data_IF_259551869603
#
_entry.id   IF_259551869603
#
_cell.length_a   1.000
_cell.length_b   1.000
_cell.length_c   1.000
_cell.angle_alpha   90.00
_cell.angle_beta   90.00
_cell.angle_gamma   90.00
#
_symmetry.space_group_name_H-M   'P 1'
#
loop_
_entity.id
_entity.type
_entity.pdbx_description
1 polymer ?
#
# COMPACT_ATOMS: atom_id res chain seq x y z
N UNK A 1 -58.92 29.03 55.11
CA UNK A 1 -57.87 28.53 53.86
C UNK A 1 -56.78 27.60 54.67
N UNK A 2 -57.06 26.11 54.72
CA UNK A 2 -55.73 25.39 55.10
C UNK A 2 -54.63 25.70 53.93
N UNK A 3 -53.47 25.09 54.31
CA UNK A 3 -52.04 25.88 54.05
C UNK A 3 -51.94 24.53 53.12
N UNK A 4 -51.73 24.28 51.73
CA UNK A 4 -51.13 23.28 50.92
C UNK A 4 -50.17 22.47 51.83
N UNK A 5 -50.40 20.66 51.64
CA UNK A 5 -49.41 20.04 52.12
C UNK A 5 -47.94 20.14 51.04
N UNK A 6 -47.18 19.88 51.38
CA UNK A 6 -45.91 20.15 50.53
C UNK A 6 -45.36 18.49 49.79
N UNK A 7 -45.36 19.01 48.73
CA UNK A 7 -44.83 17.49 47.72
C UNK A 7 -44.00 16.47 48.06
N UNK A 8 -44.46 15.59 48.44
CA UNK A 8 -43.15 14.27 49.01
C UNK A 8 -42.50 13.75 48.15
N UNK A 9 -42.22 14.18 47.09
CA UNK A 9 -41.58 13.89 46.50
C UNK A 9 -40.00 15.11 46.69
N UNK A 10 -40.68 16.06 46.94
CA UNK A 10 -39.00 17.72 47.16
C UNK A 10 -38.99 17.41 48.36
N UNK A 11 -39.41 16.52 49.37
CA UNK A 11 -38.98 16.52 50.84
C UNK A 11 -38.08 15.16 50.78
N UNK A 12 -38.45 14.27 49.67
CA UNK A 12 -37.50 13.11 50.01
C UNK A 12 -35.68 13.53 49.23
N UNK A 13 -35.87 14.31 48.52
CA UNK A 13 -34.91 14.90 47.43
C UNK A 13 -33.86 15.65 48.09
N UNK A 14 -34.36 16.20 49.08
CA UNK A 14 -33.60 17.00 50.40
C UNK A 14 -32.61 16.39 50.83
N UNK A 15 -33.24 14.52 51.56
CA UNK A 15 -33.12 13.90 52.16
C UNK A 15 -31.54 13.17 51.77
N UNK A 16 -31.01 13.11 50.47
CA UNK A 16 -30.00 12.68 49.75
C UNK A 16 -28.50 13.55 50.21
N UNK A 17 -27.97 12.80 51.14
CA UNK A 17 -26.43 13.43 51.01
C UNK A 17 -25.72 13.97 49.48
N UNK A 18 -25.06 15.09 49.80
CA UNK A 18 -24.67 15.55 48.46
C UNK A 18 -24.00 14.87 47.67
N UNK A 19 -22.74 14.10 47.70
CA UNK A 19 -21.87 13.63 47.18
C UNK A 19 -22.89 12.00 46.60
N UNK A 20 -23.91 11.57 47.14
CA UNK A 20 -24.94 11.04 46.54
C UNK A 20 -25.69 11.60 45.62
N UNK A 21 -26.10 12.71 45.51
CA UNK A 21 -26.74 13.52 44.53
C UNK A 21 -26.04 13.85 43.44
N UNK A 22 -24.53 14.36 43.58
CA UNK A 22 -23.86 14.71 42.58
C UNK A 22 -23.19 13.11 42.01
N UNK A 23 -23.45 11.76 42.15
CA UNK A 23 -23.24 10.65 42.02
C UNK A 23 -24.54 10.22 40.63
N UNK A 24 -25.27 10.25 41.71
CA UNK A 24 -26.80 10.06 40.56
C UNK A 24 -27.04 11.13 39.18
N UNK A 25 -26.45 12.54 39.59
CA UNK A 25 -26.17 13.60 38.56
C UNK A 25 -25.41 12.99 37.67
N UNK A 26 -24.61 12.45 38.03
CA UNK A 26 -23.57 12.18 36.89
C UNK A 26 -23.86 10.54 36.17
N UNK A 27 -24.26 9.75 36.93
CA UNK A 27 -25.01 8.69 36.15
C UNK A 27 -25.70 8.94 35.42
N UNK A 28 -26.88 9.99 35.82
CA UNK A 28 -28.22 10.41 34.65
C UNK A 28 -27.52 11.10 33.49
N UNK A 29 -26.40 11.98 34.05
CA UNK A 29 -25.52 12.64 32.39
C UNK A 29 -24.57 11.68 31.73
N UNK A 30 -24.53 10.98 32.39
CA UNK A 30 -23.49 9.50 31.17
C UNK A 30 -25.05 9.26 30.33
N UNK A 31 -25.65 8.37 30.87
CA UNK A 31 -27.05 7.53 30.34
C UNK A 31 -27.58 8.77 29.62
N UNK A 32 -27.89 9.78 29.45
CA UNK A 32 -28.65 10.97 29.07
C UNK A 32 -27.80 11.08 27.57
N UNK A 33 -26.34 11.15 27.87
CA UNK A 33 -25.42 11.29 26.78
C UNK A 33 -25.10 10.03 25.65
N UNK A 34 -25.23 8.87 26.04
CA UNK A 34 -25.23 7.47 25.24
C UNK A 34 -26.22 7.60 24.81
N UNK A 35 -27.87 7.87 25.12
CA UNK A 35 -28.92 7.88 24.47
C UNK A 35 -29.14 9.36 23.46
N UNK A 36 -28.13 9.98 23.82
CA UNK A 36 -28.71 11.10 22.65
C UNK A 36 -27.06 11.40 21.34
N UNK A 37 -26.03 10.67 21.80
CA UNK A 37 -24.84 10.28 21.08
C UNK A 37 -25.40 9.35 19.58
N UNK A 38 -26.66 8.51 19.86
CA UNK A 38 -27.04 8.01 19.04
C UNK A 38 -27.83 9.13 17.67
N UNK A 39 -27.64 9.82 17.82
CA UNK A 39 -28.48 10.61 17.03
C UNK A 39 -28.14 12.06 16.57
N UNK A 40 -26.91 12.28 16.23
CA UNK A 40 -25.94 12.77 15.36
C UNK A 40 -24.93 13.06 14.54
N UNK A 41 -25.24 12.95 13.37
CA UNK A 41 -24.28 12.68 12.45
C UNK A 41 -23.27 12.77 11.98
N UNK A 42 -22.33 11.50 11.82
CA UNK A 42 -21.11 11.52 11.27
C UNK A 42 -21.82 11.49 9.71
N UNK A 43 -21.21 12.05 8.13
CA UNK A 43 -21.24 11.64 7.50
C UNK A 43 -20.56 10.44 6.95
N UNK A 44 -21.69 9.41 7.15
CA UNK A 44 -20.70 8.07 6.59
C UNK A 44 -20.24 7.96 4.90
N UNK A 45 -19.08 8.52 4.90
CA UNK A 45 -18.33 7.68 3.87
C UNK A 45 -18.01 6.29 3.90
N UNK A 46 -18.70 5.84 2.45
CA UNK A 46 -18.45 4.24 2.81
C UNK A 46 -17.21 4.12 3.51
N UNK A 47 -17.34 3.03 4.83
CA UNK A 47 -16.06 2.39 4.93
C UNK A 47 -15.82 1.27 4.20
N UNK A 48 -14.50 1.40 3.70
CA UNK A 48 -14.06 -0.36 2.99
C UNK A 48 -15.28 -1.54 3.26
N UNK A 49 -15.73 -1.59 2.68
CA UNK A 49 -16.71 -3.09 2.46
C UNK A 49 -16.48 -4.24 1.31
N UNK A 50 -15.01 -4.09 2.51
CA UNK A 50 -13.55 -5.02 1.18
C UNK A 50 -14.61 -6.68 1.84
N UNK A 51 -15.34 -7.33 1.05
CA UNK A 51 -15.80 -8.61 1.17
C UNK A 51 -16.86 -8.69 1.90
N UNK A 52 -17.76 -8.00 2.06
CA UNK A 52 -19.43 -8.19 2.98
C UNK A 52 -20.27 -8.67 1.48
N UNK A 53 -20.24 -8.86 0.54
CA UNK A 53 -20.52 -9.65 -0.24
C UNK A 53 -19.89 -11.30 -0.55
N UNK A 54 -19.27 -11.37 0.01
CA UNK A 54 -18.61 -13.09 -0.02
C UNK A 54 -19.02 -13.41 1.18
N UNK A 55 -20.00 -14.36 1.70
CA UNK A 55 -20.01 -15.15 2.94
C UNK A 55 -18.92 -15.75 2.97
N UNK A 56 -17.92 -15.70 4.12
CA UNK A 56 -16.90 -16.40 4.33
C UNK A 56 -17.92 -18.02 4.18
N UNK A 57 -18.00 -18.92 3.49
CA UNK A 57 -17.96 -20.73 3.98
C UNK A 57 -16.90 -20.50 4.74
N UNK A 58 -17.35 -21.29 6.21
CA UNK A 58 -16.14 -22.24 6.73
C UNK A 58 -15.17 -23.29 5.89
N UNK A 59 -14.13 -23.23 5.96
CA UNK A 59 -13.46 -24.08 4.76
C UNK A 59 -13.35 -25.78 5.50
N UNK A 60 -13.87 -26.40 5.12
CA UNK A 60 -13.67 -27.97 5.25
C UNK A 60 -12.36 -27.72 4.72
N UNK A 61 -11.59 -28.46 6.20
CA UNK A 61 -10.13 -28.51 6.33
C UNK A 61 -9.37 -29.54 4.71
N UNK A 62 -9.26 -29.16 3.39
CA UNK A 62 -8.40 -30.10 2.52
C UNK A 62 -7.03 -30.08 2.76
N UNK A 63 -6.28 -30.83 3.24
CA UNK A 63 -4.74 -30.69 3.61
C UNK A 63 -4.20 -30.84 2.55
N UNK A 64 -3.47 -29.67 1.56
CA UNK A 64 -2.77 -30.21 0.68
C UNK A 64 -0.88 -29.27 1.12
N UNK A 65 -0.64 -29.16 2.19
CA UNK A 65 0.76 -28.22 2.25
C UNK A 65 1.13 -29.08 3.85
N UNK A 66 2.56 -29.86 3.94
CA UNK A 66 3.24 -29.99 4.55
C UNK A 66 3.73 -29.25 6.20
N UNK A 67 2.91 -28.70 6.99
CA UNK A 67 2.77 -28.00 7.46
C UNK A 67 4.78 -28.11 7.70
N UNK A 68 5.52 -26.94 7.11
CA UNK A 68 7.09 -27.17 7.96
C UNK A 68 6.57 -26.96 9.66
N UNK A 69 6.99 -27.26 10.09
CA UNK A 69 7.24 -27.09 11.75
C UNK A 69 7.71 -25.75 11.44
N UNK A 70 7.11 -24.75 12.13
CA UNK A 70 7.62 -23.27 12.36
C UNK A 70 8.45 -22.94 13.29
N UNK A 71 10.03 -22.80 13.16
CA UNK A 71 10.62 -22.29 13.43
C UNK A 71 11.05 -21.69 14.78
N UNK A 72 11.37 -22.54 15.90
CA UNK A 72 11.02 -22.16 17.35
C UNK A 72 11.68 -20.50 17.08
N UNK A 73 10.70 -19.63 18.40
CA UNK A 73 10.73 -18.01 18.72
C UNK A 73 12.68 -17.61 18.28
N UNK A 74 13.41 -18.84 18.93
CA UNK A 74 14.62 -18.49 19.14
C UNK A 74 15.97 -18.76 17.48
N UNK A 75 15.23 -19.72 16.87
CA UNK A 75 15.55 -19.73 15.42
C UNK A 75 15.59 -18.74 14.74
N UNK A 76 14.01 -18.11 14.55
CA UNK A 76 13.23 -17.18 13.85
C UNK A 76 14.28 -15.59 14.65
N UNK A 77 14.62 -15.23 15.91
CA UNK A 77 15.42 -14.38 16.26
C UNK A 77 16.94 -14.35 15.73
N UNK A 78 17.44 -15.40 15.47
CA UNK A 78 18.39 -15.40 14.96
C UNK A 78 18.88 -15.23 13.68
N UNK A 79 17.90 -16.10 12.82
CA UNK A 79 17.29 -15.15 11.76
C UNK A 79 17.28 -14.00 11.24
N UNK A 80 15.95 -12.96 11.93
CA UNK A 80 16.10 -12.20 11.79
C UNK A 80 16.92 -11.52 12.11
N UNK A 81 17.89 -11.30 12.68
CA UNK A 81 19.35 -10.74 13.49
C UNK A 81 19.96 -10.81 12.02
N UNK A 82 20.24 -12.31 11.50
CA UNK A 82 21.05 -12.65 10.46
C UNK A 82 20.58 -11.58 9.00
N UNK A 83 19.18 -11.59 8.91
CA UNK A 83 18.92 -10.79 7.36
C UNK A 83 18.66 -9.60 8.14
N UNK A 84 18.36 -9.34 9.35
CA UNK A 84 18.99 -7.41 10.15
C UNK A 84 20.43 -7.18 9.85
N UNK A 85 21.10 -7.93 9.21
CA UNK A 85 22.20 -7.55 9.37
C UNK A 85 22.57 -7.54 7.95
N UNK A 86 22.19 -8.49 7.23
CA UNK A 86 22.03 -8.27 5.45
C UNK A 86 22.12 -6.51 5.05
N UNK A 87 23.05 -5.65 5.02
CA UNK A 87 23.37 -4.80 4.30
C UNK A 87 23.07 -4.53 2.77
N UNK A 88 22.04 -4.13 2.50
CA UNK A 88 21.66 -3.58 1.27
C UNK A 88 22.64 -2.87 0.73
N UNK A 89 23.33 -3.28 -0.86
CA UNK A 89 24.37 -2.20 -1.22
C UNK A 89 24.14 -0.77 -1.79
N UNK A 90 22.70 -1.02 -2.82
CA UNK A 90 21.81 0.33 -3.13
C UNK A 90 21.45 1.02 -2.20
N UNK A 91 20.44 0.40 -1.45
CA UNK A 91 19.72 0.85 -0.70
C UNK A 91 19.90 1.17 1.04
N UNK A 92 21.42 0.80 1.13
CA UNK A 92 21.93 1.56 2.58
C UNK A 92 21.61 2.57 2.90
N UNK A 93 21.54 3.65 2.19
CA UNK A 93 21.57 5.16 2.95
C UNK A 93 20.43 5.87 2.87
N UNK A 94 19.07 4.53 2.88
CA UNK A 94 17.77 4.77 3.03
C UNK A 94 17.32 5.44 4.29
N UNK A 95 17.94 4.74 5.30
CA UNK A 95 17.54 5.12 6.73
C UNK A 95 18.35 5.62 7.47
N UNK A 96 19.82 5.64 6.85
CA UNK A 96 21.33 5.78 7.43
C UNK A 96 20.82 7.20 8.20
N UNK A 97 20.82 7.47 9.51
CA UNK A 97 20.97 8.13 10.28
C UNK A 97 19.29 9.37 10.51
N UNK A 98 18.10 8.54 10.59
CA UNK A 98 16.69 9.16 10.10
C UNK A 98 16.60 9.71 11.93
N UNK A 99 16.34 10.90 12.09
CA UNK A 99 16.03 12.10 12.83
C UNK A 99 14.94 11.56 14.10
N UNK A 100 15.12 11.48 15.29
CA UNK A 100 14.07 10.56 16.18
C UNK A 100 12.87 11.63 15.90
N UNK A 101 12.46 12.25 15.84
CA UNK A 101 11.37 13.13 15.03
C UNK A 101 10.81 12.29 13.99
N UNK A 102 11.06 11.98 13.36
CA UNK A 102 10.95 11.16 11.32
C UNK A 102 10.33 9.64 11.68
N UNK A 103 11.47 9.26 12.96
CA UNK A 103 11.24 7.91 13.50
C UNK A 103 10.02 7.80 14.28
N UNK A 104 9.30 8.86 15.14
CA UNK A 104 8.44 8.70 15.85
C UNK A 104 7.51 8.53 14.87
N UNK A 105 7.21 9.58 14.44
CA UNK A 105 6.18 9.89 13.22
C UNK A 105 5.87 8.57 12.12
N UNK A 106 7.10 8.00 11.80
CA UNK A 106 6.78 6.81 10.71
C UNK A 106 6.55 5.60 11.27
N UNK A 107 6.55 5.11 12.83
CA UNK A 107 6.04 4.54 13.60
C UNK A 107 4.66 4.68 14.30
N UNK A 108 4.04 6.06 14.13
CA UNK A 108 2.72 6.57 14.66
C UNK A 108 1.73 5.70 13.24
N UNK A 109 2.70 6.76 12.04
CA UNK A 109 1.90 6.65 11.07
C UNK A 109 1.50 5.10 10.04
N UNK A 110 2.73 4.58 10.21
CA UNK A 110 2.20 2.95 9.87
C UNK A 110 2.19 1.93 11.09
N UNK A 111 1.63 2.79 11.96
CA UNK A 111 0.59 1.67 13.55
C UNK A 111 -0.38 0.70 12.34
N UNK A 112 -1.42 1.54 11.71
CA UNK A 112 -2.39 0.66 11.24
C UNK A 112 -1.97 -0.57 10.04
N UNK A 113 -0.80 -0.62 9.70
CA UNK A 113 0.06 -1.95 9.15
C UNK A 113 0.66 -2.77 9.46
N UNK A 114 1.18 -2.61 11.04
CA UNK A 114 1.63 -3.28 11.90
C UNK A 114 0.73 -4.78 12.36
N UNK A 115 0.99 -5.79 11.34
CA UNK A 115 0.31 -7.25 11.49
C UNK A 115 0.86 -8.38 12.51
N UNK A 116 1.09 -7.75 13.65
CA UNK A 116 1.56 -8.54 15.22
C UNK A 116 1.34 -7.94 16.05
N UNK A 117 0.91 -8.71 17.31
CA UNK A 117 0.19 -8.39 18.29
C UNK A 117 1.66 -8.02 18.83
N UNK A 118 1.68 -6.12 19.51
CA UNK A 118 2.30 -6.11 20.86
C UNK A 118 2.60 -7.03 22.02
N UNK A 119 4.06 -7.36 22.49
CA UNK A 119 4.24 -8.47 23.22
C UNK A 119 3.65 -7.22 24.71
N UNK A 120 2.93 -8.27 25.64
CA UNK A 120 2.23 -7.47 26.56
C UNK A 120 3.05 -7.08 27.87
N UNK A 121 3.30 -5.95 27.58
CA UNK A 121 4.05 -4.78 27.86
C UNK A 121 3.32 -4.38 29.29
N UNK A 122 2.62 -5.00 30.20
CA UNK A 122 2.11 -5.08 32.20
C UNK A 122 2.65 -3.69 32.54
N UNK A 123 2.82 -2.78 32.04
CA UNK A 123 3.31 -1.74 32.68
C UNK A 123 1.73 -1.64 33.53
N UNK A 124 1.95 -1.65 35.36
CA UNK A 124 0.59 -1.34 35.79
C UNK A 124 0.37 0.02 35.79
N UNK A 125 1.06 1.26 35.49
CA UNK A 125 1.47 2.66 35.77
C UNK A 125 0.18 3.26 35.00
N UNK A 126 0.21 2.79 33.77
CA UNK A 126 -0.64 3.73 32.94
C UNK A 126 -1.92 3.51 32.74
N UNK A 127 -2.44 3.72 33.80
CA UNK A 127 -4.31 4.29 34.12
C UNK A 127 -4.39 5.74 33.87
N UNK A 128 -5.56 5.75 33.13
CA UNK A 128 -6.28 7.13 33.51
C UNK A 128 -6.40 8.06 32.24
N UNK A 129 -5.26 7.98 31.26
CA UNK A 129 -5.92 8.96 30.17
C UNK A 129 -6.19 8.69 28.67
N UNK A 130 -6.47 7.41 28.53
CA UNK A 130 -6.87 6.87 26.92
C UNK A 130 -8.10 6.28 27.02
N UNK A 131 -9.09 6.57 27.24
CA UNK A 131 -10.47 5.85 27.17
C UNK A 131 -11.33 5.95 25.67
N UNK A 132 -10.90 7.23 24.54
CA UNK A 132 -11.67 7.78 23.77
C UNK A 132 -10.41 7.25 22.48
N UNK A 133 -9.64 7.61 22.32
CA UNK A 133 -8.54 6.85 21.48
C UNK A 133 -8.27 5.91 21.55
N UNK A 134 -8.88 4.93 22.31
CA UNK A 134 -8.59 3.45 22.59
C UNK A 134 -9.66 2.36 21.61
N UNK A 135 -10.42 2.95 20.99
CA UNK A 135 -11.43 2.26 19.96
C UNK A 135 -10.91 1.85 19.05
N UNK A 136 -10.97 3.29 17.95
CA UNK A 136 -10.24 3.13 16.67
C UNK A 136 -8.92 2.75 16.66
N UNK A 137 -7.90 2.75 17.48
CA UNK A 137 -6.32 2.08 17.93
C UNK A 137 -6.60 0.54 17.95
N UNK A 138 -8.20 -0.26 18.59
CA UNK A 138 -7.66 -1.14 18.72
C UNK A 138 -8.30 -1.68 17.52
N UNK A 139 -9.35 -0.99 16.92
CA UNK A 139 -10.37 -1.37 15.59
C UNK A 139 -8.86 -1.26 14.23
N UNK A 140 -8.00 -0.20 13.95
CA UNK A 140 -7.11 -0.73 13.70
C UNK A 140 -5.98 -1.53 13.60
N UNK A 141 -5.44 -1.83 14.68
CA UNK A 141 -4.63 -3.02 14.95
C UNK A 141 -5.53 -4.31 14.52
N UNK A 142 -6.68 -4.52 14.86
CA UNK A 142 -7.49 -5.62 14.37
C UNK A 142 -7.64 -6.02 13.33
N UNK A 143 -7.88 -4.92 12.61
CA UNK A 143 -7.88 -4.93 11.08
C UNK A 143 -6.04 -5.07 10.40
N UNK A 144 -4.98 -4.78 11.16
CA UNK A 144 -3.81 -5.00 10.44
C UNK A 144 -3.45 -6.64 10.74
N UNK A 145 -3.93 -6.75 12.45
CA UNK A 145 -3.65 -8.39 12.58
C UNK A 145 -4.17 -9.29 11.85
N UNK A 146 -5.38 -9.02 10.58
CA UNK A 146 -6.08 -9.88 9.60
C UNK A 146 -6.11 -9.47 8.36
N UNK A 147 -5.27 -8.43 8.03
CA UNK A 147 -5.31 -8.02 6.29
C UNK A 147 -4.13 -8.70 5.90
N UNK A 148 -4.60 -9.84 5.08
CA UNK A 148 -3.65 -10.37 3.99
C UNK A 148 -3.26 -9.49 2.82
N UNK A 149 -1.53 -10.10 2.65
CA UNK A 149 -1.14 -8.98 1.90
C UNK A 149 -0.61 -10.26 0.23
N UNK A 150 -0.80 -10.41 -0.92
CA UNK A 150 -0.16 -10.77 -2.10
C UNK A 150 0.56 -9.39 -2.77
N UNK A 151 2.13 -10.21 -2.61
CA UNK A 151 3.41 -9.59 -3.54
C UNK A 151 3.16 -10.63 -4.66
N UNK A 152 3.52 -10.08 -5.58
CA UNK A 152 3.56 -10.46 -7.01
C UNK A 152 5.05 -10.04 -7.60
N UNK A 153 5.90 -10.92 -7.66
CA UNK A 153 6.93 -10.19 -8.36
C UNK A 153 7.52 -11.04 -9.81
N UNK A 154 7.56 -9.68 -10.70
CA UNK A 154 8.19 -10.50 -11.70
C UNK A 154 10.02 -10.21 -11.68
N UNK A 155 10.94 -11.38 -12.52
CA UNK A 155 12.10 -11.02 -11.85
C UNK A 155 12.91 -11.17 -13.50
N UNK A 156 13.49 -10.87 -14.25
CA UNK A 156 14.73 -11.09 -15.48
C UNK A 156 15.97 -10.76 -14.53
N UNK A 157 17.15 -11.28 -14.95
CA UNK A 157 18.73 -11.17 -15.00
C UNK A 157 18.79 -9.90 -13.62
N UNK A 158 18.06 -10.08 -12.31
CA UNK A 158 18.01 -9.08 -11.27
C UNK A 158 19.11 -9.45 -10.22
N UNK A 159 19.82 -10.59 -10.84
CA UNK A 159 20.65 -10.54 -9.56
C UNK A 159 22.14 -9.25 -8.56
N UNK A 160 21.81 -8.37 -9.64
CA UNK A 160 22.34 -7.15 -8.38
C UNK A 160 21.62 -6.57 -7.17
N UNK A 161 19.98 -6.80 -8.16
CA UNK A 161 18.63 -6.30 -7.39
C UNK A 161 18.10 -6.97 -6.23
N UNK A 162 18.21 -8.55 -6.21
CA UNK A 162 17.53 -9.07 -5.64
C UNK A 162 17.93 -8.91 -3.82
N UNK A 163 19.59 -8.82 -3.57
CA UNK A 163 19.64 -8.74 -2.12
C UNK A 163 19.00 -7.88 -1.88
N UNK A 164 18.84 -6.71 -2.14
CA UNK A 164 18.30 -5.44 -1.38
C UNK A 164 17.07 -5.54 -1.55
N UNK A 165 16.18 -5.75 -2.69
CA UNK A 165 14.95 -6.06 -2.27
C UNK A 165 14.49 -6.95 -1.82
N UNK A 166 15.31 -7.87 -1.68
CA UNK A 166 14.66 -9.12 -0.66
C UNK A 166 15.24 -8.28 1.05
N UNK A 167 15.92 -7.79 1.12
CA UNK A 167 16.31 -7.22 2.53
C UNK A 167 15.40 -6.14 2.77
N UNK A 168 14.70 -5.36 2.04
CA UNK A 168 13.81 -5.04 2.10
C UNK A 168 12.51 -5.44 2.68
N UNK A 169 11.94 -6.57 1.45
CA UNK A 169 10.96 -7.48 1.46
C UNK A 169 10.95 -7.88 3.23
N UNK A 170 12.07 -8.67 3.47
CA UNK A 170 11.94 -8.93 5.18
C UNK A 170 11.61 -8.00 6.00
N UNK A 171 12.34 -6.74 5.58
CA UNK A 171 11.96 -5.86 6.99
C UNK A 171 10.70 -5.20 6.89
N UNK A 172 9.84 -5.43 5.82
CA UNK A 172 8.17 -4.75 5.37
C UNK A 172 7.54 -5.90 5.61
N UNK A 173 7.44 -7.31 5.11
CA UNK A 173 6.89 -8.35 6.26
C UNK A 173 6.93 -8.67 7.26
N UNK A 174 8.30 -7.81 8.52
CA UNK A 174 8.52 -7.82 9.55
C UNK A 174 7.07 -6.91 10.20
N UNK A 175 6.96 -5.96 9.54
CA UNK A 175 6.13 -4.98 9.96
C UNK A 175 4.87 -5.17 9.64
N UNK A 176 4.59 -5.53 8.78
CA UNK A 176 2.89 -6.17 7.58
C UNK A 176 2.81 -7.81 8.60
N UNK A 177 3.62 -8.55 9.12
CA UNK A 177 3.38 -9.76 9.88
C UNK A 177 4.11 -10.65 9.15
N UNK A 178 5.11 -11.82 9.20
CA UNK A 178 4.74 -12.50 8.14
C UNK A 178 3.56 -13.73 7.77
N UNK A 179 3.23 -14.10 8.72
CA UNK A 179 1.95 -14.57 8.52
C UNK A 179 0.77 -13.92 7.81
N UNK A 180 0.95 -12.88 7.62
CA UNK A 180 0.12 -12.12 7.06
C UNK A 180 0.49 -11.64 5.17
N UNK A 181 1.86 -12.23 5.14
CA UNK A 181 2.53 -11.75 3.64
C UNK A 181 1.97 -12.88 2.79
N UNK A 182 2.21 -12.85 1.69
CA UNK A 182 2.19 -14.40 1.00
C UNK A 182 3.25 -13.77 -0.88
N UNK A 183 4.00 -14.41 -0.69
CA UNK A 183 5.25 -13.66 -1.98
C UNK A 183 5.16 -14.71 -3.03
N UNK A 184 4.61 -14.57 -4.08
CA UNK A 184 4.49 -14.97 -5.69
C UNK A 184 5.56 -14.58 -6.42
N UNK A 185 6.50 -15.25 -6.62
CA UNK A 185 7.64 -14.93 -7.67
C UNK A 185 7.78 -15.55 -8.96
N UNK A 186 7.40 -14.90 -10.40
CA UNK A 186 7.62 -14.85 -11.74
C UNK A 186 9.35 -14.85 -12.07
N UNK A 187 10.15 -15.65 -12.34
CA UNK A 187 10.90 -15.75 -12.73
C UNK A 187 11.31 -16.58 -14.40
N UNK A 188 12.03 -15.27 -15.23
CA UNK A 188 11.59 -15.01 -16.66
C UNK A 188 12.47 -15.55 -17.36
N UNK A 189 13.42 -16.90 -17.34
CA UNK A 189 14.46 -17.11 -17.94
C UNK A 189 15.62 -16.29 -17.79
N UNK A 190 16.43 -15.75 -16.69
CA UNK A 190 17.34 -15.31 -16.41
C UNK A 190 18.71 -15.96 -16.98
N UNK A 191 20.14 -15.74 -17.47
CA UNK A 191 20.91 -15.75 -17.67
C UNK A 191 22.07 -16.03 -17.01
N UNK A 192 21.84 -14.97 -15.78
CA UNK A 192 22.51 -14.83 -14.58
C UNK A 192 22.06 -15.82 -13.28
N UNK A 193 22.66 -15.69 -12.19
CA UNK A 193 22.90 -15.75 -10.92
C UNK A 193 21.57 -15.90 -10.31
N UNK A 194 20.64 -15.30 -10.60
CA UNK A 194 19.40 -15.01 -10.28
C UNK A 194 18.82 -15.86 -9.45
N UNK A 195 18.60 -17.08 -10.64
CA UNK A 195 17.59 -18.20 -10.01
C UNK A 195 18.53 -19.18 -8.99
N UNK A 196 19.85 -19.12 -8.54
CA UNK A 196 20.22 -19.45 -7.37
C UNK A 196 20.26 -18.36 -6.02
N UNK A 197 19.72 -17.12 -6.59
CA UNK A 197 19.60 -16.26 -5.17
C UNK A 197 17.94 -16.59 -4.89
N UNK A 198 16.93 -17.00 -5.89
CA UNK A 198 15.89 -17.30 -5.45
C UNK A 198 15.72 -18.39 -4.49
N UNK A 199 16.83 -19.71 -4.56
CA UNK A 199 16.75 -20.91 -3.88
C UNK A 199 16.80 -20.60 -2.06
N UNK A 200 18.02 -19.86 -2.68
CA UNK A 200 18.42 -18.83 -0.79
C UNK A 200 17.02 -18.23 -0.35
N UNK A 201 16.51 -17.02 -0.79
CA UNK A 201 15.34 -16.44 -0.67
C UNK A 201 14.09 -17.51 -0.31
N UNK A 202 13.89 -18.55 -0.87
CA UNK A 202 13.16 -19.75 -0.41
C UNK A 202 13.28 -20.78 0.87
N UNK A 203 14.28 -20.93 1.19
CA UNK A 203 14.75 -21.06 2.41
C UNK A 203 14.71 -19.78 3.46
N UNK A 204 14.99 -19.04 3.17
CA UNK A 204 15.43 -17.57 4.35
C UNK A 204 12.82 -17.19 4.61
N UNK A 205 12.71 -17.18 3.73
CA UNK A 205 11.18 -17.46 3.70
C UNK A 205 10.66 -18.09 4.43
N UNK A 206 10.93 -19.21 4.11
CA UNK A 206 10.21 -19.95 4.81
C UNK A 206 10.87 -20.25 6.48
N UNK A 207 11.96 -20.02 6.20
CA UNK A 207 12.50 -20.17 8.11
C UNK A 207 12.00 -18.82 8.98
N UNK A 208 11.37 -17.63 8.79
CA UNK A 208 10.56 -16.66 9.23
C UNK A 208 8.96 -17.11 8.96
N UNK A 209 8.74 -17.84 8.65
CA UNK A 209 7.37 -17.91 8.21
C UNK A 209 6.41 -17.02 7.36
N UNK A 210 7.23 -16.83 6.31
CA UNK A 210 6.48 -16.09 4.75
C UNK A 210 6.55 -16.68 3.91
N UNK A 211 5.48 -16.68 3.40
CA UNK A 211 5.06 -18.10 2.54
C UNK A 211 5.49 -17.02 1.06
N UNK A 212 6.10 -18.16 0.53
CA UNK A 212 6.46 -17.76 -1.33
C UNK A 212 6.29 -18.90 -1.70
N UNK A 213 6.07 -18.60 -3.55
CA UNK A 213 6.09 -19.83 -4.45
C UNK A 213 6.69 -18.57 -5.56
N UNK A 214 7.92 -19.83 -5.74
CA UNK A 214 8.54 -19.13 -7.17
C UNK A 214 8.39 -20.06 -8.02
N UNK A 215 8.39 -19.52 -9.41
CA UNK A 215 8.21 -20.03 -10.73
C UNK A 215 8.78 -19.77 -11.27
N UNK A 216 9.79 -20.95 -12.44
CA UNK A 216 10.69 -20.37 -13.19
C UNK A 216 10.65 -20.67 -14.11
N UNK A 217 10.74 -19.45 -14.99
CA UNK A 217 10.20 -20.21 -16.67
C UNK A 217 11.67 -20.56 -17.70
N UNK A 218 11.53 -21.06 -18.71
CA UNK A 218 12.98 -20.98 -19.85
C UNK A 218 12.37 -20.40 -20.87
N UNK A 219 10.59 -19.59 -21.32
CA UNK A 219 10.60 -18.91 -22.23
C UNK A 219 10.74 -17.19 -22.37
N UNK A 220 11.42 -17.15 -23.32
CA UNK A 220 11.91 -15.80 -23.56
C UNK A 220 11.19 -15.23 -24.84
N UNK A 221 11.15 -14.22 -25.20
CA UNK A 221 10.15 -13.07 -26.23
C UNK A 221 10.65 -13.60 -27.06
N UNK A 222 9.58 -14.62 -28.06
CA UNK A 222 9.91 -14.66 -29.16
C UNK A 222 10.24 -13.69 -30.36
N UNK A 223 11.25 -13.36 -31.35
CA UNK A 223 11.42 -12.03 -32.14
C UNK A 223 10.32 -11.46 -32.66
N UNK A 224 9.39 -12.33 -33.08
CA UNK A 224 7.68 -11.81 -33.63
C UNK A 224 6.13 -12.16 -32.65
N UNK A 225 6.72 -11.88 -31.33
CA UNK A 225 5.71 -11.42 -30.07
C UNK A 225 5.82 -10.18 -29.91
N UNK A 226 4.65 -9.78 -30.13
CA UNK A 226 4.71 -8.26 -29.44
C UNK A 226 4.74 -8.40 -27.84
N UNK A 227 5.35 -7.09 -27.75
CA UNK A 227 6.37 -6.95 -26.65
C UNK A 227 5.13 -6.98 -25.42
N UNK A 228 4.02 -6.10 -25.72
CA UNK A 228 3.28 -5.89 -24.29
C UNK A 228 2.60 -7.22 -24.49
N UNK A 229 1.89 -7.57 -25.19
CA UNK A 229 1.23 -8.96 -24.41
C UNK A 229 2.34 -10.05 -24.22
N UNK A 230 3.49 -9.83 -24.39
CA UNK A 230 4.51 -10.83 -23.59
C UNK A 230 4.75 -10.61 -22.08
N UNK A 231 4.82 -9.50 -21.97
CA UNK A 231 4.82 -8.27 -20.08
C UNK A 231 3.68 -9.01 -19.71
N UNK A 232 1.87 -8.87 -20.51
CA UNK A 232 1.43 -9.46 -19.75
C UNK A 232 1.16 -10.08 -19.40
N UNK A 233 1.51 -11.76 -19.99
CA UNK A 233 1.41 -12.75 -19.99
C UNK A 233 2.76 -13.02 -18.52
N UNK A 234 4.10 -12.24 -19.03
CA UNK A 234 4.39 -12.71 -17.62
C UNK A 234 4.16 -12.28 -16.41
N UNK A 235 3.23 -10.70 -16.67
CA UNK A 235 2.60 -10.47 -14.86
C UNK A 235 1.58 -11.50 -14.68
N UNK A 236 0.92 -12.05 -15.48
CA UNK A 236 -0.32 -12.51 -15.50
C UNK A 236 0.03 -14.27 -14.44
N UNK A 237 1.20 -14.41 -15.10
CA UNK A 237 2.06 -15.93 -14.45
C UNK A 237 2.35 -15.67 -12.94
N UNK A 238 2.68 -14.26 -12.69
CA UNK A 238 3.06 -14.08 -11.28
C UNK A 238 1.80 -13.60 -10.34
N UNK A 239 0.83 -13.49 -11.41
CA UNK A 239 -0.93 -13.64 -10.42
C UNK A 239 -1.24 -14.86 -10.73
N UNK A 240 -0.99 -16.15 -11.43
CA UNK A 240 -1.37 -17.04 -11.18
C UNK A 240 -1.77 -17.59 -9.80
N UNK A 241 -1.09 -17.75 -8.75
CA UNK A 241 -1.10 -18.02 -7.42
C UNK A 241 -2.02 -17.38 -6.56
N UNK A 242 -2.27 -15.97 -6.97
CA UNK A 242 -3.60 -15.47 -6.15
C UNK A 242 -5.16 -16.36 -6.62
N UNK A 243 -4.85 -16.77 -7.77
CA UNK A 243 -6.36 -17.46 -8.00
C UNK A 243 -6.51 -18.75 -7.73
N UNK A 244 -5.43 -19.39 -7.82
CA UNK A 244 -5.26 -20.79 -7.08
C UNK A 244 -5.19 -20.85 -6.10
N UNK A 245 -5.04 -20.20 -4.52
CA UNK A 245 -4.96 -19.85 -3.68
C UNK A 245 -6.46 -19.65 -3.50
N UNK A 246 -7.06 -19.12 -3.86
CA UNK A 246 -9.07 -18.72 -3.96
C UNK A 246 -9.58 -19.61 -4.44
N UNK A 247 -9.43 -20.74 -5.62
CA UNK A 247 -10.32 -21.57 -5.88
C UNK A 247 -9.81 -23.31 -5.15
N UNK A 248 -8.96 -23.07 -4.87
CA UNK A 248 -8.30 -24.65 -4.14
C UNK A 248 -8.08 -24.11 -2.58
N UNK A 249 -7.74 -23.46 -1.63
CA UNK A 249 -7.85 -23.15 -0.76
C UNK A 249 -9.11 -22.12 -0.02
N UNK A 250 -9.60 -21.40 -0.79
CA UNK A 250 -10.88 -20.55 -0.91
C UNK A 250 -10.37 -19.68 -0.33
N UNK A 251 -8.93 -19.02 0.06
CA UNK A 251 -7.66 -18.08 0.63
C UNK A 251 -8.25 -16.77 -0.05
N UNK A 252 -8.44 -15.64 0.14
CA UNK A 252 -8.50 -14.21 -0.18
C UNK A 252 -7.48 -12.98 0.60
N UNK A 253 -6.97 -11.87 -0.28
CA UNK A 253 -6.00 -11.44 0.35
C UNK A 253 -6.86 -10.21 -0.35
N UNK A 254 -6.79 -9.09 0.91
CA UNK A 254 -6.78 -8.04 1.03
C UNK A 254 -6.25 -6.67 0.23
N UNK A 255 -4.99 -6.75 -0.23
CA UNK A 255 -4.41 -5.95 -0.97
C UNK A 255 -3.20 -7.00 -1.84
N UNK A 256 -3.08 -6.60 -3.28
CA UNK A 256 -2.00 -6.89 -3.76
C UNK A 256 -0.88 -5.83 -4.28
N UNK A 257 0.17 -6.36 -4.04
CA UNK A 257 1.57 -5.71 -4.11
C UNK A 257 2.64 -6.22 -5.16
N UNK A 258 2.08 -5.50 -6.56
CA UNK A 258 2.77 -6.09 -7.35
C UNK A 258 4.02 -4.88 -7.92
N UNK A 259 5.82 -5.37 -8.04
CA UNK A 259 6.75 -5.12 -7.58
C UNK A 259 7.46 -5.77 -9.30
N UNK A 260 8.15 -4.66 -9.98
CA UNK A 260 9.34 -5.34 -10.25
C UNK A 260 10.62 -5.57 -10.14
N UNK A 261 12.02 -5.44 -10.68
CA UNK A 261 13.22 -5.33 -10.15
C UNK A 261 13.50 -4.27 -9.54
N UNK A 262 12.81 -3.28 -9.00
CA UNK A 262 13.28 -2.23 -8.25
C UNK A 262 14.12 -2.35 -6.89
N UNK A 263 14.40 -1.26 -6.55
CA UNK A 263 15.02 -1.10 -5.47
C UNK A 263 14.30 -0.36 -4.19
N UNK A 264 13.61 -0.46 -3.56
CA UNK A 264 12.69 0.12 -2.85
C UNK A 264 13.23 0.13 -1.20
N UNK A 265 13.28 1.28 -0.91
CA UNK A 265 13.46 1.55 0.58
C UNK A 265 12.55 1.30 1.44
N UNK A 266 12.16 0.55 2.69
CA UNK A 266 10.96 0.40 3.51
C UNK A 266 10.03 0.81 3.53
N UNK A 267 10.36 2.02 3.55
CA UNK A 267 9.09 3.27 3.58
C UNK A 267 8.37 3.46 2.64
N UNK A 268 9.28 3.43 1.34
CA UNK A 268 8.49 3.63 0.15
C UNK A 268 7.31 2.48 0.18
N UNK A 269 7.28 1.07 0.71
CA UNK A 269 6.70 -0.10 0.34
C UNK A 269 5.64 0.55 1.01
N UNK A 270 5.77 0.76 2.53
CA UNK A 270 5.18 0.65 3.96
C UNK A 270 4.20 2.15 3.44
N UNK A 271 4.50 3.42 3.06
CA UNK A 271 3.87 4.62 2.41
C UNK A 271 3.13 4.30 1.25
N UNK A 272 3.42 3.34 0.23
CA UNK A 272 2.21 2.86 -0.80
C UNK A 272 1.46 2.23 -0.49
N UNK A 273 1.91 0.84 0.71
CA UNK A 273 0.25 0.78 0.96
C UNK A 273 -0.39 1.11 1.95
N UNK A 274 0.27 2.17 2.73
CA UNK A 274 -0.82 2.74 3.53
C UNK A 274 -1.57 4.11 2.84
N UNK A 275 -1.02 4.93 1.43
CA UNK A 275 -1.42 5.60 0.56
C UNK A 275 -2.84 4.78 0.54
N UNK A 276 -2.39 4.01 -0.09
CA UNK A 276 -3.54 3.32 -0.60
C UNK A 276 -4.91 2.76 0.02
N UNK A 277 -4.13 2.61 0.98
CA UNK A 277 -5.69 2.35 2.23
C UNK A 277 -5.93 3.01 2.92
N UNK A 278 -5.28 4.37 3.11
CA UNK A 278 -6.00 5.56 3.68
C UNK A 278 -7.19 6.29 2.71
N UNK A 279 -6.43 6.24 1.65
CA UNK A 279 -7.27 6.93 0.50
C UNK A 279 -8.15 6.25 -0.40
N UNK A 280 -8.69 5.07 0.41
CA UNK A 280 -9.61 4.10 -0.61
C UNK A 280 -8.89 4.05 -2.14
N UNK A 281 -7.99 3.61 -2.40
CA UNK A 281 -7.53 3.46 -4.44
C UNK A 281 -7.72 2.04 -4.80
N UNK A 282 -8.03 2.19 -5.91
CA UNK A 282 -8.32 0.67 -6.45
C UNK A 282 -6.65 0.39 -7.08
N UNK A 283 -6.11 1.69 -7.08
CA UNK A 283 -4.94 1.94 -8.15
C UNK A 283 -3.83 2.27 -7.35
N UNK A 284 -2.68 2.28 -6.61
CA UNK A 284 -1.60 3.27 -5.99
C UNK A 284 -0.38 2.66 -6.90
N UNK A 285 0.15 3.72 -7.61
CA UNK A 285 2.05 3.49 -8.04
C UNK A 285 3.03 4.13 -7.30
N UNK A 286 3.89 3.72 -7.18
CA UNK A 286 5.59 4.19 -6.88
C UNK A 286 5.62 4.92 -8.47
N UNK A 287 6.22 6.17 -8.13
CA UNK A 287 7.05 7.12 -8.85
C UNK A 287 8.02 6.99 -8.78
N UNK A 288 8.61 6.12 -10.10
CA UNK A 288 10.28 5.95 -9.97
C UNK A 288 11.04 6.62 -10.98
N UNK A 289 12.73 6.42 -10.30
CA UNK A 289 13.72 7.44 -11.17
C UNK A 289 14.68 6.82 -11.51
N UNK A 290 15.07 7.02 -12.59
CA UNK A 290 16.34 6.29 -12.55
C UNK A 290 17.74 7.10 -13.31
N UNK A 291 19.36 7.33 -12.33
CA UNK A 291 19.99 8.33 -12.96
C UNK A 291 20.03 8.65 -14.42
N UNK A 292 19.95 9.27 -14.93
CA UNK A 292 20.70 9.14 -16.28
C UNK A 292 21.55 10.46 -16.62
N UNK A 293 22.96 9.33 -17.27
CA UNK A 293 24.37 10.32 -16.97
C UNK A 293 24.44 11.70 -17.91
N UNK A 294 23.77 11.20 -18.77
CA UNK A 294 23.46 11.98 -20.19
C UNK A 294 22.71 13.80 -19.47
N UNK A 295 22.09 13.65 -18.39
CA UNK A 295 21.33 14.93 -17.98
C UNK A 295 21.87 14.90 -16.56
N UNK A 296 22.37 14.63 -16.24
CA UNK A 296 23.27 14.60 -14.92
C UNK A 296 22.22 14.95 -13.55
N UNK A 297 21.05 14.13 -13.93
CA UNK A 297 19.92 13.73 -13.04
C UNK A 297 19.25 12.68 -12.96
N UNK A 298 18.32 12.66 -11.67
CA UNK A 298 17.00 11.25 -11.71
C UNK A 298 16.15 12.03 -12.90
N UNK A 299 15.61 11.19 -13.83
CA UNK A 299 14.60 11.27 -14.51
C UNK A 299 13.20 10.06 -14.58
N UNK A 300 12.22 10.93 -14.22
CA UNK A 300 11.26 9.50 -14.53
C UNK A 300 11.25 8.36 -14.87
N UNK A 301 10.96 7.48 -14.26
CA UNK A 301 10.97 6.14 -15.16
C UNK A 301 9.33 5.26 -15.40
N UNK A 302 9.43 4.85 -16.25
CA UNK A 302 7.98 3.84 -16.92
C UNK A 302 7.29 4.75 -17.61
N UNK A 303 7.78 5.89 -18.72
CA UNK A 303 6.33 7.46 -19.04
C UNK A 303 5.79 6.38 -19.75
N UNK A 304 5.80 4.90 -20.57
CA UNK A 304 4.96 4.54 -21.37
C UNK A 304 3.21 4.35 -20.76
N UNK A 305 3.26 4.51 -19.78
CA UNK A 305 1.72 3.98 -19.32
C UNK A 305 1.30 5.13 -18.36
N UNK A 306 2.08 5.95 -18.06
CA UNK A 306 2.17 7.14 -16.62
C UNK A 306 1.60 7.95 -17.39
N UNK A 307 0.34 8.68 -16.69
CA UNK A 307 -0.73 10.04 -17.56
C UNK A 307 -0.96 10.64 -16.38
N UNK A 308 -0.60 11.94 -17.13
CA UNK A 308 -1.30 12.76 -15.51
C UNK A 308 -2.65 13.16 -15.50
N UNK A 309 -3.73 13.81 -14.91
CA UNK A 309 -4.98 13.48 -14.64
C UNK A 309 -5.93 14.25 -16.08
N UNK A 310 -4.97 14.60 -16.62
CA UNK A 310 -5.68 15.45 -18.26
C UNK A 310 -5.47 14.30 -19.26
N UNK A 311 -4.67 13.22 -18.63
CA UNK A 311 -4.33 11.85 -19.77
C UNK A 311 -3.11 12.61 -20.51
N UNK A 312 -2.44 13.91 -19.96
CA UNK A 312 -0.96 13.34 -20.75
C UNK A 312 -0.23 12.93 -20.29
N UNK A 313 0.63 12.38 -21.38
CA UNK A 313 1.65 11.26 -21.08
C UNK A 313 3.11 12.09 -20.04
N UNK A 314 3.37 11.35 -18.91
CA UNK A 314 5.01 11.90 -18.10
C UNK A 314 5.81 11.87 -19.12
N UNK A 315 6.97 12.61 -18.98
CA UNK A 315 8.01 12.84 -19.94
C UNK A 315 8.93 11.55 -18.47
N UNK A 316 10.12 11.38 -19.56
CA UNK A 316 11.62 10.84 -18.92
C UNK A 316 12.31 12.40 -18.39
N UNK A 317 11.93 13.41 -17.51
CA UNK A 317 12.20 14.43 -17.41
C UNK A 317 12.51 14.87 -15.51
N UNK A 318 13.06 15.31 -15.75
CA UNK A 318 13.98 15.86 -13.81
C UNK A 318 12.46 15.77 -13.20
N UNK A 319 12.40 15.72 -12.26
CA UNK A 319 11.09 16.21 -11.08
C UNK A 319 10.30 17.00 -11.37
N UNK A 320 11.02 18.06 -11.15
CA UNK A 320 10.30 19.45 -11.83
C UNK A 320 9.39 19.81 -12.76
N UNK A 321 9.58 18.76 -13.66
CA UNK A 321 9.09 18.65 -15.22
C UNK A 321 8.04 17.62 -15.40
N UNK A 322 8.03 16.34 -14.62
CA UNK A 322 7.46 15.06 -14.48
C UNK A 322 5.55 15.62 -15.02
N UNK A 323 5.27 16.46 -14.41
CA UNK A 323 3.65 16.64 -14.26
C UNK A 323 3.58 18.05 -15.43
N UNK A 324 2.44 17.97 -16.45
CA UNK A 324 1.92 19.15 -17.00
C UNK A 324 0.99 19.94 -16.44
N UNK A 325 -0.02 19.15 -15.51
CA UNK A 325 -1.40 19.56 -15.29
C UNK A 325 -0.98 20.18 -13.68
N UNK A 326 -0.87 21.63 -13.88
CA UNK A 326 -0.39 22.84 -12.99
C UNK A 326 -0.53 22.51 -11.92
N UNK A 327 -2.07 21.86 -11.06
CA UNK A 327 -2.45 21.38 -9.24
C UNK A 327 -1.98 20.16 -9.64
N UNK A 328 -1.30 19.07 -10.18
CA UNK A 328 -0.52 17.79 -9.61
C UNK A 328 0.90 18.03 -10.21
N UNK A 329 1.20 19.19 -10.81
CA UNK A 329 2.62 19.62 -10.57
C UNK A 329 3.12 20.13 -8.78
N UNK A 330 2.27 21.09 -8.64
CA UNK A 330 2.20 22.01 -7.53
C UNK A 330 2.61 20.87 -6.49
N UNK A 331 1.06 19.84 -6.27
CA UNK A 331 1.70 18.23 -5.37
C UNK A 331 2.43 17.72 -5.14
N UNK A 332 3.03 17.42 -6.40
CA UNK A 332 4.07 16.56 -6.85
C UNK A 332 5.49 17.26 -6.33
N UNK A 333 5.53 18.56 -6.85
CA UNK A 333 7.30 19.60 -5.56
C UNK A 333 6.87 19.30 -4.46
N UNK A 334 5.74 19.13 -3.93
CA UNK A 334 5.50 19.15 -2.46
C UNK A 334 5.27 17.44 -1.58
N UNK A 335 5.85 17.07 -2.67
CA UNK A 335 5.48 15.36 -2.24
C UNK A 335 4.71 14.76 -1.73
N UNK A 336 3.31 15.38 -2.34
CA UNK A 336 2.18 15.11 -1.67
C UNK A 336 1.43 13.78 -2.69
N UNK A 337 0.42 13.07 -2.15
CA UNK A 337 0.05 11.69 -3.37
C UNK A 337 -1.05 12.72 -3.85
N UNK A 338 -1.22 12.40 -5.37
CA UNK A 338 -1.44 12.91 -6.45
C UNK A 338 -2.96 12.09 -7.42
N UNK A 339 -3.96 12.29 -7.60
CA UNK A 339 -4.49 11.19 -8.84
C UNK A 339 -4.22 11.71 -10.11
N UNK A 340 -4.00 10.27 -10.50
CA UNK A 340 -3.10 10.18 -12.07
C UNK A 340 -4.34 9.31 -12.40
N UNK A 341 -4.50 9.91 -14.21
CA UNK A 341 -5.21 8.88 -15.50
C UNK A 341 -4.96 7.32 -15.41
N UNK A 342 -4.06 7.42 -15.38
CA UNK A 342 -3.06 5.93 -15.62
C UNK A 342 -1.62 5.86 -14.67
N UNK A 343 -1.43 4.78 -14.22
CA UNK A 343 -0.19 4.65 -13.77
C UNK A 343 0.17 3.06 -13.70
N UNK A 344 1.49 2.47 -13.93
CA UNK A 344 2.21 1.38 -13.40
C UNK A 344 3.46 1.42 -13.53
N UNK A 345 4.48 1.78 -12.41
CA UNK A 345 5.87 1.83 -12.41
C UNK A 345 6.51 0.19 -11.83
N UNK A 346 7.01 0.63 -11.21
CA UNK A 346 8.08 -0.42 -10.70
C UNK A 346 7.71 -1.17 -9.20
N UNK A 347 6.38 -0.46 -8.88
CA UNK A 347 5.43 -1.07 -7.18
C UNK A 347 4.23 -0.35 -7.77
N UNK A 348 3.32 -1.55 -7.43
CA UNK A 348 1.43 -0.74 -7.96
C UNK A 348 0.86 -1.62 -6.31
N UNK A 349 0.34 -1.19 -5.82
CA UNK A 349 -0.92 -1.68 -4.54
C UNK A 349 -2.43 -1.73 -5.92
N UNK A 350 -2.95 -2.82 -5.63
CA UNK A 350 -4.17 -2.80 -6.40
C UNK A 350 -4.98 -2.89 -5.05
N UNK A 351 -6.35 -3.29 -5.27
CA UNK A 351 -7.50 -3.52 -4.84
C UNK A 351 -7.86 -5.37 -5.99
N UNK A 352 -7.30 -6.23 -4.53
CA UNK A 352 -8.07 -7.60 -5.90
C UNK A 352 -9.34 -7.68 -5.71
N UNK A 353 -10.47 -6.87 -5.42
CA UNK A 353 -11.60 -7.27 -5.77
C UNK A 353 -12.02 -7.22 -7.44
N UNK A 354 -11.58 -6.40 -8.16
CA UNK A 354 -11.64 -6.63 -9.17
C UNK A 354 -10.67 -7.59 -10.01
N UNK A 355 -10.03 -8.40 -9.42
CA UNK A 355 -9.40 -9.78 -10.19
C UNK A 355 -10.11 -11.19 -9.69
N UNK A 356 -11.12 -10.79 -8.37
CA UNK A 356 -11.61 -11.87 -8.22
C UNK A 356 -13.24 -12.06 -8.59
N UNK A 357 -13.70 -10.62 -9.42
CA UNK A 357 -14.79 -11.03 -9.95
C UNK A 357 -15.16 -12.04 -11.26
N UNK A 358 -16.21 -12.43 -11.21
CA UNK A 358 -16.47 -13.26 -12.52
C UNK A 358 -18.43 -12.86 -12.97
N UNK A 359 -18.38 -12.70 -14.30
CA UNK A 359 -17.62 -13.55 -15.37
C UNK A 359 -16.84 -12.21 -15.64
N UNK A 360 -15.40 -12.43 -15.53
CA UNK A 360 -14.64 -11.42 -16.21
C UNK A 360 -15.02 -10.98 -17.43
N UNK A 361 -15.95 -10.18 -17.40
CA UNK A 361 -16.50 -8.61 -17.96
C UNK A 361 -15.77 -7.91 -18.66
N UNK A 362 -14.84 -8.37 -19.97
CA UNK A 362 -14.07 -8.31 -20.60
C UNK A 362 -14.99 -7.19 -21.18
N UNK A 363 -15.44 -6.22 -21.35
CA UNK A 363 -15.98 -5.17 -22.28
C UNK A 363 -15.61 -5.31 -23.53
N UNK A 364 -15.96 -5.33 -24.46
CA UNK A 364 -15.71 -6.12 -26.49
C UNK A 364 -14.82 -4.75 -26.64
N UNK A 365 -13.44 -5.28 -27.39
CA UNK A 365 -12.51 -4.61 -27.82
C UNK A 365 -12.68 -3.95 -29.19
N UNK A 366 -13.30 -2.70 -28.79
CA UNK A 366 -13.72 -1.37 -30.12
C UNK A 366 -12.43 -0.54 -30.12
N UNK A 367 -12.05 -0.70 -31.21
CA UNK A 367 -10.50 -0.09 -31.49
C UNK A 367 -11.13 1.01 -32.14
N UNK A 368 -11.13 2.70 -31.55
CA UNK A 368 -11.07 3.55 -32.14
C UNK A 368 -10.02 3.71 -33.56
N UNK A 369 -10.69 4.49 -34.51
CA UNK A 369 -9.27 5.31 -35.31
C UNK A 369 -9.02 6.06 -34.98
N UNK A 370 -7.56 6.39 -35.41
CA UNK A 370 -6.53 6.83 -34.46
C UNK A 370 -6.62 7.99 -35.10
N UNK A 371 -6.43 9.05 -34.10
CA UNK A 371 -6.47 10.51 -34.42
C UNK A 371 -4.61 10.63 -34.13
N UNK A 372 -4.36 11.35 -34.78
CA UNK A 372 -3.39 12.09 -34.90
C UNK A 372 -3.18 13.12 -34.02
N UNK A 373 -2.82 13.44 -32.75
CA UNK A 373 -2.54 14.48 -31.67
C UNK A 373 -1.30 14.75 -32.11
N UNK A 374 -1.05 15.64 -32.72
CA UNK A 374 -0.07 17.07 -32.86
C UNK A 374 -0.08 17.89 -31.73
N UNK A 375 1.25 18.04 -31.02
CA UNK A 375 1.88 18.83 -30.42
C UNK A 375 1.05 20.10 -29.70
N UNK A 376 1.33 19.98 -27.94
CA UNK A 376 0.99 21.56 -27.28
C UNK A 376 2.38 21.90 -26.85
N UNK A 377 2.60 22.86 -27.43
CA UNK A 377 4.04 23.76 -26.95
C UNK A 377 3.79 24.80 -26.17
N UNK A 378 4.52 25.06 -24.91
CA UNK A 378 4.42 26.58 -25.00
C UNK A 378 3.39 26.54 -22.89
N UNK A 379 4.44 26.62 -22.15
CA UNK A 379 4.27 27.30 -20.81
C UNK A 379 5.58 27.27 -20.36
N UNK A 380 5.08 28.84 -19.18
CA UNK A 380 6.58 29.26 -18.61
C UNK A 380 6.22 28.37 -17.08
N UNK A 381 7.71 28.32 -16.69
CA UNK A 381 8.34 27.73 -15.45
C UNK A 381 7.83 28.48 -14.34
N UNK A 382 7.26 28.08 -13.77
CA UNK A 382 7.11 28.67 -11.98
C UNK A 382 8.10 27.64 -10.91
N UNK A 383 9.07 27.88 -10.90
CA UNK A 383 9.68 27.50 -9.98
C UNK A 383 9.86 27.46 -8.64
N UNK A 384 9.63 26.28 -7.63
CA UNK A 384 9.82 26.41 -5.95
C UNK A 384 10.33 28.03 -5.78
N UNK A 385 9.86 28.39 -4.92
CA UNK A 385 10.99 29.66 -4.21
C UNK A 385 11.98 28.98 -3.47
N UNK A 386 13.43 29.87 -3.86
CA UNK A 386 14.75 29.04 -2.94
C UNK A 386 14.56 29.26 -1.54
N UNK A 387 13.57 30.09 -0.86
CA UNK A 387 13.29 30.42 0.68
C UNK A 387 12.66 30.07 1.47
N UNK A 388 12.52 28.93 1.10
CA UNK A 388 11.25 27.83 2.44
C UNK A 388 12.22 27.27 3.27
N UNK A 389 12.07 27.61 4.52
CA UNK A 389 12.30 26.41 5.57
C UNK A 389 11.88 25.74 5.77
N UNK A 390 10.69 25.15 4.54
CA UNK A 390 10.27 23.77 5.01
C UNK A 390 10.74 22.62 3.59
N UNK A 391 11.63 23.37 3.36
CA UNK A 391 12.10 22.70 2.01
C UNK A 391 13.92 22.20 2.48
N UNK A 392 13.95 20.95 2.53
CA UNK A 392 14.96 20.69 3.12
C UNK A 392 16.05 20.68 1.69
N UNK A 393 17.62 21.17 1.70
CA UNK A 393 18.65 21.17 0.68
C UNK A 393 18.79 19.45 0.26
N UNK A 394 18.42 18.48 1.11
CA UNK A 394 18.31 17.20 0.70
C UNK A 394 16.91 16.36 -0.06
N UNK A 395 15.87 17.36 -0.08
CA UNK A 395 14.58 17.24 -0.69
C UNK A 395 15.07 17.31 -2.42
N UNK A 396 16.49 17.87 -2.90
CA UNK A 396 17.14 17.74 -4.21
C UNK A 396 17.69 16.76 -4.34
N UNK A 397 17.92 15.35 -3.42
CA UNK A 397 19.26 14.37 -3.60
C UNK A 397 18.06 12.98 -3.98
N UNK A 398 18.80 12.56 -4.39
CA UNK A 398 18.01 11.18 -4.78
C UNK A 398 17.47 9.98 -3.92
N UNK A 399 17.33 10.62 -2.47
CA UNK A 399 16.60 9.50 -1.72
C UNK A 399 14.92 9.43 -1.29
N UNK A 400 14.24 10.58 -2.33
CA UNK A 400 12.90 10.81 -1.46
C UNK A 400 13.54 11.22 0.18
N UNK A 401 12.25 11.99 0.35
CA UNK A 401 11.95 12.50 1.55
C UNK A 401 12.29 11.71 3.12
N UNK A 402 13.21 10.35 2.64
CA UNK A 402 13.42 9.83 3.70
C UNK A 402 14.59 10.13 4.44
N UNK A 403 14.01 11.01 5.68
CA UNK A 403 14.57 11.41 6.97
C UNK A 403 13.55 13.01 7.14
N UNK A 404 12.65 13.16 6.25
CA UNK A 404 11.82 14.71 6.43
C UNK A 404 10.36 14.19 7.20
N UNK A 405 10.44 14.88 8.38
CA UNK A 405 9.05 14.91 9.08
C UNK A 405 7.60 15.09 7.65
N UNK A 406 6.77 14.23 8.29
CA UNK A 406 5.53 14.57 7.51
C UNK A 406 4.99 15.70 7.80
N UNK A 407 4.35 15.98 6.64
CA UNK A 407 3.34 17.24 6.88
C UNK A 407 2.00 16.68 7.10
N UNK A 408 1.07 17.19 7.65
CA UNK A 408 -0.30 17.20 7.63
C UNK A 408 -1.10 17.21 5.81
N UNK A 409 -0.90 17.68 5.30
CA UNK A 409 -0.64 17.40 4.01
C UNK A 409 -1.07 16.44 3.23
N UNK A 410 -0.06 15.56 4.10
CA UNK A 410 0.59 14.05 3.06
C UNK A 410 -0.62 13.22 3.41
N UNK A 411 -1.34 13.53 4.71
CA UNK A 411 -2.72 12.54 5.13
C UNK A 411 -4.05 12.95 4.83
N UNK A 412 -4.12 14.45 4.26
CA UNK A 412 -5.30 14.66 3.84
C UNK A 412 -5.73 13.56 2.68
N UNK A 413 -7.01 12.97 2.57
CA UNK A 413 -7.64 12.61 1.74
C UNK A 413 -8.50 13.04 0.45
N UNK A 414 -7.45 12.62 -0.57
CA UNK A 414 -7.84 13.24 -2.34
C UNK A 414 -9.65 13.13 -2.59
N UNK A 415 -9.80 13.94 -3.23
CA UNK A 415 -11.29 13.94 -3.64
C UNK A 415 -11.48 13.39 -4.71
N UNK A 416 -11.09 12.39 -5.34
CA UNK A 416 -10.99 11.25 -6.53
C UNK A 416 -11.96 12.46 -7.53
N UNK A 417 -11.52 12.28 -8.17
CA UNK A 417 -12.18 12.60 -9.99
C UNK A 417 -12.69 11.65 -10.50
N UNK A 418 -13.91 11.06 -10.95
CA UNK A 418 -14.33 10.05 -11.59
C UNK A 418 -13.38 10.11 -12.91
N UNK A 419 -12.97 8.93 -13.03
CA UNK A 419 -12.59 8.60 -14.31
C UNK A 419 -13.04 8.88 -15.73
N UNK A 420 -12.98 8.40 -17.34
CA UNK A 420 -14.24 8.53 -17.79
C UNK A 420 -15.17 7.32 -17.68
N UNK A 421 -16.64 7.69 -18.39
CA UNK A 421 -17.30 6.44 -18.16
C UNK A 421 -16.90 5.60 -18.48
N UNK A 422 -15.59 5.28 -19.60
CA UNK A 422 -15.46 4.08 -20.15
C UNK A 422 -14.16 4.47 -20.14
N UNK A 423 -13.39 3.07 -20.01
CA UNK A 423 -11.57 2.89 -19.96
C UNK A 423 -11.12 1.98 -20.76
N UNK A 424 -10.64 1.93 -21.70
CA UNK A 424 -9.99 1.05 -22.52
C UNK A 424 -8.84 0.42 -21.92
N UNK A 425 -9.41 -0.89 -21.30
CA UNK A 425 -8.36 -2.06 -20.82
C UNK A 425 -7.92 -2.94 -22.38
N UNK A 426 -6.52 -2.49 -22.34
CA UNK A 426 -5.66 -3.91 -23.24
C UNK A 426 -5.59 -4.53 -22.56
N UNK A 427 -5.82 -6.11 -22.86
CA UNK A 427 -5.50 -7.53 -22.35
C UNK A 427 -6.97 -7.79 -21.59
N UNK A 428 -7.38 -9.49 -22.54
CA UNK A 428 -7.69 -10.20 -21.61
C UNK A 428 -8.29 -11.33 -22.84
N UNK A 429 -7.35 -12.49 -23.01
CA UNK A 429 -7.45 -13.55 -24.05
C UNK A 429 -6.68 -13.64 -25.08
N UNK A 430 -6.36 -14.61 -25.65
CA UNK A 430 -4.83 -14.23 -26.65
C UNK A 430 -5.02 -14.06 -28.24
N UNK A 431 -3.91 -13.44 -28.45
CA UNK A 431 -3.65 -13.33 -29.96
C UNK A 431 -4.90 -12.56 -30.66
N UNK A 432 -5.31 -11.89 -30.54
CA UNK A 432 -5.59 -11.07 -31.45
C UNK A 432 -4.46 -10.25 -32.73
N UNK A 433 -4.93 -10.78 -34.10
CA UNK A 433 -3.44 -10.91 -35.14
C UNK A 433 -3.49 -9.07 -34.98
N UNK A 434 -2.45 -8.72 -34.29
CA UNK A 434 -2.60 -6.75 -34.36
C UNK A 434 -0.93 -6.82 -35.39
N UNK A 435 -1.70 -6.91 -36.65
CA UNK A 435 -0.79 -6.46 -37.86
C UNK A 435 -0.64 -4.65 -37.75
N UNK A 436 0.13 -3.81 -37.05
CA UNK A 436 0.04 -2.54 -36.40
C UNK A 436 1.07 -1.79 -36.72
N UNK A 437 2.23 -1.20 -37.16
CA UNK A 437 3.12 -0.05 -37.00
C UNK A 437 4.08 -0.46 -35.89
N UNK A 438 4.85 -0.76 -35.54
CA UNK A 438 5.72 -0.17 -34.38
C UNK A 438 6.06 1.08 -34.47
N UNK A 439 5.55 1.69 -32.81
CA UNK A 439 6.42 2.97 -32.53
C UNK A 439 7.62 2.50 -31.71
N UNK A 440 8.31 2.84 -32.19
CA UNK A 440 9.87 2.67 -31.39
C UNK A 440 9.55 3.16 -30.08
#
# INVERSE_FOLDING_TARGET
MKPAQPNPVVSFLRRIPTPIALAIGVILGLCVSQLWSSSRSAQNYPTWDGGASLKSQRPHRLNSFQPTVPPTPEQRLRILNLLSTLSPHHTRTCTRNSQPGYVKQVEERYTPLVGHSKPNSRSWWSGHEEEHASSTRRRSELSALGHKYFFAINLYNSFDVIPDLFATMFRVGAVLGYQNVFVSIYENGSSDQTKALLRIFDSLTRSVGMRVVIRTSMRRRGAFNHRIEYLAEVRNAAMVPLHELRENEGEVFDSVVFMNDVLPCIDDVLELIWQSRRQNAGLTCAADYMFHDGVGAPVFYDNWVARDINGTALENAPFEQVFHHPESSDRFQRHLPIQVQSCWNGIAVLDPAPLYATPHKVWDIIHPLRRNLTAIRGYVRLGGLPDDPRTDPQDRSWYGPHDRLFVPEESQLLDFVPGPPYVWCWGWDGAGDLDGPDVD
#
